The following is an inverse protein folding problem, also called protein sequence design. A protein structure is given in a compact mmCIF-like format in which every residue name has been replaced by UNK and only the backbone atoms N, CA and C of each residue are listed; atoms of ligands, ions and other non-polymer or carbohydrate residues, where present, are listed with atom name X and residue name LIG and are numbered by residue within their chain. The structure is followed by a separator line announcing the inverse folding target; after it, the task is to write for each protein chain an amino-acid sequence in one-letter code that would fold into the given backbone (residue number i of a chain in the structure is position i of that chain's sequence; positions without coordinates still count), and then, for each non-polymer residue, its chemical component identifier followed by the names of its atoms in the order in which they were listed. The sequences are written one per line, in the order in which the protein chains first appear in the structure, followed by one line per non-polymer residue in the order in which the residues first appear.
data_IF_752042848464
#
_entry.id   IF_752042848464
#
_cell.length_a   1.000
_cell.length_b   1.000
_cell.length_c   1.000
_cell.angle_alpha   90.00
_cell.angle_beta   90.00
_cell.angle_gamma   90.00
#
_symmetry.space_group_name_H-M   'P 1'
#
loop_
_entity.id
_entity.type
_entity.pdbx_description
1 polymer ?
#
# COMPACT_ATOMS: atom_id res chain seq x y z
N UNK A 1 17.16 -24.21 -3.81
CA UNK A 1 18.22 -23.25 -3.81
C UNK A 1 16.63 -22.47 -2.17
N UNK A 2 17.83 -21.57 -1.96
CA UNK A 2 16.87 -20.94 -0.48
C UNK A 2 16.56 -19.49 -0.89
N UNK A 3 15.33 -19.32 -1.02
CA UNK A 3 14.64 -17.88 -1.29
C UNK A 3 14.78 -16.93 -0.29
N UNK A 4 15.55 -16.03 -0.06
CA UNK A 4 16.23 -14.65 0.64
C UNK A 4 14.67 -13.93 0.69
N UNK A 5 13.97 -13.54 1.57
CA UNK A 5 13.16 -12.13 1.59
C UNK A 5 13.34 -11.14 1.34
N UNK A 6 12.47 -11.25 -0.09
CA UNK A 6 12.39 -9.27 -0.15
C UNK A 6 12.15 -8.49 0.74
N UNK A 7 13.14 -7.35 1.04
CA UNK A 7 12.77 -6.33 1.47
C UNK A 7 11.64 -5.13 0.80
N UNK A 8 10.25 -4.87 1.22
CA UNK A 8 9.49 -3.89 0.44
C UNK A 8 9.73 -2.87 1.43
N UNK A 9 10.36 -1.27 1.14
CA UNK A 9 10.34 0.18 1.88
C UNK A 9 9.60 0.97 1.25
N UNK A 10 8.90 1.36 1.96
CA UNK A 10 7.54 2.66 1.72
C UNK A 10 8.03 3.72 2.18
N UNK A 11 9.35 4.34 1.73
CA UNK A 11 10.08 5.64 2.39
C UNK A 11 10.02 7.13 1.44
N UNK A 12 8.72 6.40 0.37
CA UNK A 12 8.49 7.90 -0.73
C UNK A 12 7.20 7.77 -1.29
N UNK A 13 6.69 8.76 -1.59
CA UNK A 13 5.49 8.71 -1.79
C UNK A 13 4.63 7.95 -2.63
N UNK A 14 3.42 7.47 -2.21
CA UNK A 14 2.74 5.56 -2.51
C UNK A 14 0.99 6.13 -2.77
N UNK A 15 0.64 5.21 -3.53
CA UNK A 15 -1.02 5.21 -3.73
C UNK A 15 -1.25 3.95 -2.62
N UNK A 16 -2.70 4.14 -2.30
CA UNK A 16 -3.26 3.34 -0.99
C UNK A 16 -4.83 3.02 -1.27
N UNK A 17 -5.25 1.79 -1.12
CA UNK A 17 -6.48 1.34 -1.45
C UNK A 17 -6.64 0.57 -0.33
N UNK A 18 -8.20 0.95 0.60
CA UNK A 18 -8.93 0.02 1.59
C UNK A 18 -9.88 -0.51 0.70
N UNK A 19 -10.22 -1.63 0.34
CA UNK A 19 -11.21 -2.11 0.00
C UNK A 19 -11.75 -3.79 0.60
N UNK A 20 -13.06 -3.57 0.09
CA UNK A 20 -13.80 -4.65 0.55
C UNK A 20 -13.13 -6.03 -0.16
N UNK A 21 -13.33 -7.04 0.47
CA UNK A 21 -12.51 -8.22 0.15
C UNK A 21 -13.12 -9.12 -0.62
N UNK A 22 -14.45 -9.40 -0.58
CA UNK A 22 -15.51 -10.31 -0.69
C UNK A 22 -15.79 -9.81 -2.57
N UNK A 23 -16.17 -8.39 -2.16
CA UNK A 23 -17.13 -7.55 -3.13
C UNK A 23 -16.05 -6.90 -4.07
N UNK A 24 -15.02 -6.61 -3.62
CA UNK A 24 -13.92 -5.92 -4.66
C UNK A 24 -13.95 -4.53 -4.21
N UNK A 25 -15.05 -3.80 -3.76
CA UNK A 25 -15.55 -2.13 -3.59
C UNK A 25 -13.76 -1.55 -2.76
N UNK A 26 -13.81 -0.44 -3.37
CA UNK A 26 -13.10 0.39 -3.20
C UNK A 26 -13.76 1.00 -2.09
N UNK A 27 -13.26 1.26 -1.05
CA UNK A 27 -13.62 2.03 -0.17
C UNK A 27 -12.99 3.51 0.65
N UNK A 28 -12.04 2.79 0.23
CA UNK A 28 -10.97 4.14 0.46
C UNK A 28 -9.83 4.36 -0.72
N UNK A 29 -9.73 5.27 -1.15
CA UNK A 29 -8.29 5.43 -2.35
C UNK A 29 -7.76 6.99 -2.16
N UNK A 30 -6.56 6.83 -1.86
CA UNK A 30 -5.58 7.96 -1.90
C UNK A 30 -4.17 8.00 -2.30
N UNK A 31 -3.51 9.03 -2.09
CA UNK A 31 -2.17 9.37 -1.99
C UNK A 31 -1.28 9.67 -0.76
N UNK A 32 -0.50 9.32 -0.04
CA UNK A 32 0.42 9.95 0.51
C UNK A 32 1.79 10.48 -0.19
N UNK A 33 1.77 12.04 0.02
CA UNK A 33 2.92 12.81 -0.49
C UNK A 33 3.82 13.31 0.85
N UNK A 34 3.56 13.72 1.73
CA UNK A 34 3.47 13.87 2.76
C UNK A 34 3.30 13.54 4.47
N UNK A 35 3.69 12.48 4.87
CA UNK A 35 2.52 11.90 6.10
C UNK A 35 3.03 12.54 7.45
N UNK A 36 3.58 13.30 7.43
CA UNK A 36 3.93 14.67 8.89
C UNK A 36 2.64 15.82 8.86
N UNK A 37 1.86 16.01 7.49
CA UNK A 37 1.01 16.94 7.38
C UNK A 37 -0.40 16.69 8.57
#
# INVERSE_FOLDING_TARGET
ATSVPQLVTIDRPFLFLIRDRESGVVLFAGRVLDPTS
#
